data_IF_369604569384
#
_entry.id   IF_369604569384
#
_cell.length_a   1.000
_cell.length_b   1.000
_cell.length_c   1.000
_cell.angle_alpha   90.00
_cell.angle_beta   90.00
_cell.angle_gamma   90.00
#
_symmetry.space_group_name_H-M   'P 1'
#
loop_
_entity.id
_entity.type
_entity.pdbx_description
1 polymer ?
#
# COMPACT_ATOMS: atom_id res chain seq x y z
N UNK A 1 19.52 2.47 6.65
CA UNK A 1 20.33 1.04 6.11
C UNK A 1 19.17 0.22 5.69
N UNK A 2 19.48 -0.33 4.30
CA UNK A 2 19.11 -0.93 3.02
C UNK A 2 18.14 -1.93 3.60
N UNK A 3 18.36 -2.83 4.68
CA UNK A 3 17.09 -3.56 5.58
C UNK A 3 15.71 -3.21 5.72
N UNK A 4 15.48 -1.94 5.76
CA UNK A 4 14.87 -0.71 6.77
C UNK A 4 13.91 -1.08 5.19
N UNK A 5 14.54 -0.71 4.19
CA UNK A 5 13.62 -0.81 2.37
C UNK A 5 12.86 -1.72 2.54
N UNK A 6 13.38 -3.08 2.64
CA UNK A 6 12.95 -4.37 2.02
C UNK A 6 11.37 -4.58 3.15
N UNK A 7 11.45 -4.40 4.24
CA UNK A 7 10.32 -4.29 5.48
C UNK A 7 9.43 -3.39 5.10
N UNK A 8 9.84 -1.96 4.76
CA UNK A 8 8.78 -1.13 4.22
C UNK A 8 7.85 -1.15 3.27
N UNK A 9 8.89 -2.01 1.80
CA UNK A 9 7.90 -2.23 0.59
C UNK A 9 7.12 -3.49 0.84
N UNK A 10 7.46 -4.78 1.47
CA UNK A 10 6.97 -5.39 2.09
C UNK A 10 5.31 -5.19 3.14
N UNK A 11 5.98 -4.22 3.88
CA UNK A 11 4.82 -3.84 4.60
C UNK A 11 3.37 -2.98 4.19
N UNK A 12 4.14 -2.22 2.96
CA UNK A 12 2.72 -1.40 1.67
C UNK A 12 2.49 -2.38 0.96
N UNK A 13 2.88 -3.45 0.31
CA UNK A 13 2.55 -4.71 -0.80
C UNK A 13 1.54 -5.47 -0.19
N UNK A 14 1.45 -5.98 1.46
CA UNK A 14 0.86 -6.66 1.90
C UNK A 14 -0.47 -5.66 2.97
N UNK A 15 -0.03 -3.96 3.00
CA UNK A 15 -1.18 -3.21 3.87
C UNK A 15 -2.57 -3.20 2.10
N UNK A 16 -1.65 -3.04 0.86
CA UNK A 16 -2.39 -2.94 -0.50
C UNK A 16 -3.30 -4.46 -0.49
N UNK A 17 -2.51 -5.57 -0.61
CA UNK A 17 -3.13 -6.94 -0.44
C UNK A 17 -4.58 -7.12 0.74
N UNK A 18 -4.41 -6.33 1.47
CA UNK A 18 -5.43 -6.23 2.95
C UNK A 18 -6.60 -5.57 2.29
N UNK A 19 -6.23 -4.36 1.63
CA UNK A 19 -7.10 -3.58 1.36
C UNK A 19 -8.06 -3.57 0.41
N UNK A 20 -6.80 -4.75 -0.96
CA UNK A 20 -7.78 -5.32 -1.51
C UNK A 20 -8.58 -6.73 -1.45
N UNK A 21 -7.97 -7.34 -0.74
CA UNK A 21 -9.15 -8.53 -0.14
C UNK A 21 -10.61 -7.83 0.29
N UNK A 22 -10.37 -6.80 1.01
CA UNK A 22 -11.59 -6.46 1.62
C UNK A 22 -12.86 -5.73 0.35
N UNK A 23 -11.81 -5.30 -0.73
CA UNK A 23 -12.47 -4.51 -1.81
C UNK A 23 -13.49 -5.70 -2.43
N UNK A 24 -12.86 -6.45 -2.34
CA UNK A 24 -13.43 -8.11 -3.41
C UNK A 24 -14.24 -8.64 -2.32
N UNK A 25 -14.40 -8.63 -1.43
CA UNK A 25 -14.91 -9.53 -0.41
C UNK A 25 -16.44 -8.48 -0.13
N UNK A 26 -16.58 -7.36 -0.58
CA UNK A 26 -17.66 -6.41 -0.07
C UNK A 26 -17.32 -6.17 1.55
N UNK A 27 -16.00 -6.33 2.61
CA UNK A 27 -16.23 -6.19 3.51
C UNK A 27 -15.86 -4.69 3.68
N UNK A 28 -16.89 -4.39 4.75
CA UNK A 28 -16.25 -2.74 5.49
C UNK A 28 -14.97 -2.45 5.44
N UNK A 29 -14.31 -1.74 5.11
CA UNK A 29 -13.19 -0.92 5.03
C UNK A 29 -12.65 -0.17 5.91
N UNK A 30 -13.66 0.36 6.82
CA UNK A 30 -13.36 0.32 8.36
C UNK A 30 -13.01 -0.35 9.39
N UNK A 31 -13.39 -1.65 9.18
CA UNK A 31 -12.98 -2.78 10.02
C UNK A 31 -11.62 -3.90 10.03
N UNK A 32 -10.90 -2.82 8.82
CA UNK A 32 -9.98 -3.30 8.45
C UNK A 32 -8.58 -4.24 9.47
N UNK A 33 -8.44 -3.03 10.77
CA UNK A 33 -7.71 -3.44 12.10
C UNK A 33 -7.99 -5.04 12.84
N UNK A 34 -9.11 -5.23 12.66
CA UNK A 34 -9.88 -6.80 13.02
C UNK A 34 -9.18 -7.87 12.03
N UNK A 35 -9.05 -7.62 11.00
CA UNK A 35 -8.17 -8.60 10.07
C UNK A 35 -6.77 -8.80 10.07
N UNK A 36 -5.97 -7.70 10.58
CA UNK A 36 -4.91 -7.70 10.80
C UNK A 36 -3.83 -9.38 10.53
N UNK A 37 -4.25 -9.67 11.90
CA UNK A 37 -3.84 -10.69 12.48
C UNK A 37 -3.60 -11.96 12.08
N UNK A 38 -5.65 -12.41 11.44
CA UNK A 38 -5.62 -13.17 10.66
C UNK A 38 -4.44 -13.48 9.28
N UNK A 39 -5.07 -12.04 8.42
CA UNK A 39 -4.16 -11.66 7.27
C UNK A 39 -2.63 -12.00 7.54
N UNK A 40 -1.97 -11.58 8.55
CA UNK A 40 -0.77 -12.13 8.10
C UNK A 40 -0.70 -13.33 8.91
N UNK A 41 -1.00 -13.76 9.15
CA UNK A 41 -0.43 -15.27 10.03
C UNK A 41 -1.24 -16.24 8.31
N UNK A 42 -2.38 -16.23 8.11
CA UNK A 42 -2.97 -16.50 6.92
C UNK A 42 -1.46 -16.82 5.33
N UNK A 43 -0.62 -15.23 5.45
CA UNK A 43 -0.02 -15.54 4.07
C UNK A 43 1.41 -15.26 4.66
N UNK A 44 1.97 -15.87 6.09
CA UNK A 44 3.00 -15.85 6.60
C UNK A 44 4.23 -16.05 5.58
N UNK A 45 4.02 -17.45 5.03
CA UNK A 45 4.51 -17.69 3.91
C UNK A 45 5.39 -17.13 2.91
N UNK A 46 3.97 -16.64 2.61
CA UNK A 46 4.04 -15.71 1.14
C UNK A 46 4.85 -14.23 1.85
N UNK A 47 4.73 -13.89 2.87
CA UNK A 47 5.29 -12.83 3.47
C UNK A 47 6.88 -12.65 3.45
N UNK A 48 7.20 -13.87 3.77
CA UNK A 48 8.34 -14.10 4.61
C UNK A 48 9.18 -14.53 2.96
N UNK A 49 8.67 -15.46 1.65
CA UNK A 49 9.43 -15.38 0.71
C UNK A 49 9.58 -13.62 -0.22
N UNK A 50 8.67 -13.00 -0.42
CA UNK A 50 8.91 -12.18 -0.83
C UNK A 50 9.53 -10.62 -0.06
N UNK A 51 10.03 -10.70 1.23
CA UNK A 51 10.69 -10.00 2.13
C UNK A 51 12.21 -10.73 2.05
N UNK A 52 12.32 -11.61 1.73
CA UNK A 52 13.28 -12.63 1.41
C UNK A 52 13.96 -12.24 -0.01
N UNK A 53 13.48 -12.21 -0.97
CA UNK A 53 13.00 -11.60 -2.41
C UNK A 53 13.77 -10.08 -2.66
N UNK A 54 12.82 -8.74 -1.67
CA UNK A 54 13.03 -7.74 -1.63
C UNK A 54 14.89 -7.62 -0.92
N UNK A 55 15.19 -8.13 -0.20
CA UNK A 55 16.37 -7.93 0.91
C UNK A 55 17.16 -8.48 0.17
N UNK A 56 17.34 -9.34 -0.89
CA UNK A 56 17.95 -9.89 -2.02
C UNK A 56 18.48 -8.84 -2.99
N UNK A 57 17.31 -8.29 -3.64
CA UNK A 57 17.51 -7.34 -4.39
C UNK A 57 18.00 -6.19 -3.81
N UNK A 58 17.83 -5.10 -2.76
CA UNK A 58 18.25 -4.33 -1.89
C UNK A 58 19.34 -4.37 -1.40
N UNK A 59 20.15 -5.78 -1.28
CA UNK A 59 21.47 -6.42 -0.08
C UNK A 59 22.54 -5.90 -1.48
N UNK A 60 23.54 -5.72 -1.01
CA UNK A 60 25.01 -5.84 -1.88
C UNK A 60 25.52 -6.82 -0.58
N UNK A 61 24.84 -7.71 0.22
CA UNK A 61 25.62 -8.81 1.67
C UNK A 61 25.43 -10.04 0.94
N UNK A 62 26.50 -10.87 0.48
CA UNK A 62 26.36 -12.04 -0.02
C UNK A 62 25.82 -12.99 1.32
N UNK A 63 26.34 -12.46 2.45
CA UNK A 63 26.23 -13.25 3.68
C UNK A 63 24.40 -12.83 4.35
N UNK A 64 23.62 -12.90 3.55
CA UNK A 64 22.32 -12.39 4.11
C UNK A 64 21.42 -13.46 5.04
N UNK A 65 21.41 -13.26 6.38
CA UNK A 65 20.42 -14.38 7.19
C UNK A 65 19.41 -13.89 6.91
N UNK A 66 18.77 -15.23 6.28
CA UNK A 66 17.47 -15.00 5.60
C UNK A 66 16.49 -16.17 6.33
N UNK A 67 16.86 -16.77 7.62
CA UNK A 67 16.11 -18.07 8.23
C UNK A 67 15.84 -17.72 9.05
N UNK A 68 14.49 -18.63 10.09
CA UNK A 68 13.85 -18.06 11.55
C UNK A 68 13.36 -16.67 11.01
N UNK A 69 12.95 -16.02 10.49
CA UNK A 69 12.15 -14.57 10.31
C UNK A 69 11.69 -14.94 10.88
N UNK A 70 10.87 -13.83 11.71
CA UNK A 70 9.55 -13.61 12.67
C UNK A 70 8.62 -12.75 11.62
N UNK A 71 7.60 -12.32 11.81
CA UNK A 71 6.50 -11.30 11.55
C UNK A 71 7.00 -9.87 11.56
N UNK A 72 7.42 -9.93 12.70
CA UNK A 72 7.87 -8.34 13.60
C UNK A 72 9.29 -7.84 12.86
N UNK A 73 10.27 -8.96 12.04
CA UNK A 73 11.48 -8.76 11.54
C UNK A 73 11.35 -7.81 10.01
N UNK A 74 10.14 -8.63 9.41
CA UNK A 74 9.13 -8.17 7.76
C UNK A 74 8.22 -7.60 7.89
N UNK A 75 7.63 -7.23 8.46
CA UNK A 75 6.10 -6.26 8.91
C UNK A 75 6.43 -5.20 9.96
N UNK A 76 6.16 -3.82 9.23
CA UNK A 76 5.85 -2.78 10.48
C UNK A 76 3.93 -3.21 10.58
N UNK A 77 3.82 -3.85 11.45
CA UNK A 77 2.09 -3.60 12.04
C UNK A 77 1.94 -2.50 12.81
N UNK A 78 2.65 -1.47 13.06
CA UNK A 78 2.59 -0.06 13.54
C UNK A 78 2.11 0.85 12.77
N UNK A 79 2.42 0.70 11.41
CA UNK A 79 2.44 1.25 10.26
C UNK A 79 0.72 0.95 9.67
N UNK A 80 0.57 -0.48 9.68
CA UNK A 80 -0.80 -0.81 9.11
C UNK A 80 -1.61 -0.73 10.10
N UNK A 81 -1.48 -0.62 11.20
CA UNK A 81 -2.61 -0.24 11.91
C UNK A 81 -3.16 1.52 12.16
N UNK A 82 -1.87 2.53 11.39
CA UNK A 82 -2.31 3.58 11.02
C UNK A 82 -3.05 3.72 10.10
N UNK A 83 -2.41 2.70 9.07
CA UNK A 83 -3.08 3.17 8.11
C UNK A 83 -4.19 2.37 8.56
N UNK A 84 -5.01 1.55 8.58
CA UNK A 84 -6.46 0.67 9.12
C UNK A 84 -7.02 2.13 9.74
N UNK A 85 -6.48 2.71 10.49
CA UNK A 85 -7.29 3.65 11.30
C UNK A 85 -7.77 5.52 10.84
N UNK A 86 -6.73 5.79 10.14
CA UNK A 86 -7.04 6.56 8.92
C UNK A 86 -7.98 6.06 7.84
N UNK A 87 -8.12 5.10 7.20
CA UNK A 87 -8.90 4.15 6.11
C UNK A 87 -10.10 4.72 6.97
N UNK A 88 -10.20 4.11 8.19
CA UNK A 88 -11.59 4.09 8.73
C UNK A 88 -12.25 5.42 8.81
N UNK A 89 -11.11 6.21 9.66
CA UNK A 89 -11.41 8.10 9.46
C UNK A 89 -12.08 8.54 8.45
N UNK A 90 -11.40 7.93 7.31
CA UNK A 90 -11.26 9.05 6.25
C UNK A 90 -11.45 8.80 5.22
N UNK A 91 -11.83 7.40 5.04
CA UNK A 91 -12.27 6.93 3.11
C UNK A 91 -13.00 7.42 2.37
N UNK A 92 -14.49 8.06 3.08
CA UNK A 92 -15.21 9.24 2.05
C UNK A 92 -14.39 10.24 1.60
N UNK A 93 -13.51 10.91 2.64
CA UNK A 93 -12.59 12.07 1.93
C UNK A 93 -11.20 11.80 0.98
N UNK A 94 -11.22 10.15 1.07
CA UNK A 94 -9.81 9.77 0.55
C UNK A 94 -10.73 9.53 -1.05
N UNK A 95 -12.07 8.81 -0.87
CA UNK A 95 -12.67 8.36 -2.44
C UNK A 95 -13.22 9.58 -2.76
N UNK A 96 -13.27 10.67 -2.93
CA UNK A 96 -13.52 11.61 -3.01
C UNK A 96 -12.92 12.30 -3.74
N UNK A 97 -11.51 12.89 -3.27
CA UNK A 97 -10.09 13.47 -3.88
C UNK A 97 -9.85 12.15 -5.11
N UNK A 98 -10.02 10.81 -4.93
CA UNK A 98 -9.32 10.50 -5.92
C UNK A 98 -10.83 10.28 -7.43
N UNK A 99 -11.89 10.57 -6.79
CA UNK A 99 -12.78 10.73 -8.01
C UNK A 99 -13.11 11.95 -8.38
N UNK A 100 -12.61 12.87 -7.62
CA UNK A 100 -12.23 14.02 -8.41
C UNK A 100 -11.24 14.33 -9.52
N UNK A 101 -9.94 13.60 -9.51
CA UNK A 101 -9.30 13.21 -10.53
C UNK A 101 -9.02 12.42 -11.58
N UNK A 102 -10.48 11.36 -11.13
CA UNK A 102 -10.97 10.57 -12.22
C UNK A 102 -11.39 10.58 -13.08
N UNK A 103 -10.99 11.28 -14.75
CA UNK A 103 -11.73 11.88 -15.16
C UNK A 103 -12.63 10.76 -16.08
N UNK A 104 -13.93 10.97 -15.64
CA UNK A 104 -14.95 10.08 -16.38
C UNK A 104 -15.30 8.40 -16.16
N UNK A 105 -14.49 8.21 -14.70
CA UNK A 105 -14.31 6.93 -14.26
C UNK A 105 -14.89 6.98 -12.73
N UNK A 106 -16.29 6.59 -12.37
CA UNK A 106 -16.28 6.49 -10.81
C UNK A 106 -15.48 5.35 -10.33
N UNK A 107 -14.49 5.51 -8.89
CA UNK A 107 -14.65 4.47 -8.41
C UNK A 107 -14.46 3.21 -8.30
N UNK A 108 -16.15 3.14 -8.74
CA UNK A 108 -16.33 1.73 -8.91
C UNK A 108 -16.68 1.18 -10.13
N UNK A 109 -15.78 1.90 -10.98
CA UNK A 109 -15.47 0.41 -12.32
C UNK A 109 -13.92 0.72 -12.18
N UNK A 110 -13.40 1.23 -12.09
CA UNK A 110 -12.33 0.74 -11.12
C UNK A 110 -11.94 -0.20 -11.02
N UNK A 111 -10.60 -1.41 -11.40
CA UNK A 111 -10.26 -1.86 -10.88
C UNK A 111 -9.63 -2.04 -9.56
N UNK A 112 -10.35 -2.86 -8.93
CA UNK A 112 -9.89 -3.39 -7.39
C UNK A 112 -8.62 -3.14 -7.17
N UNK A 113 -7.56 -3.42 -7.74
CA UNK A 113 -6.50 -3.22 -7.65
C UNK A 113 -5.70 -2.19 -7.55
N UNK A 114 -6.14 -0.94 -8.63
CA UNK A 114 -5.67 0.09 -8.68
C UNK A 114 -6.00 1.43 -7.88
N UNK A 115 -7.49 1.12 -7.30
CA UNK A 115 -8.18 1.74 -6.61
C UNK A 115 -7.72 1.12 -5.56
N UNK A 116 -7.11 0.52 -4.86
CA UNK A 116 -6.04 -0.41 -3.29
C UNK A 116 -4.95 0.79 -3.26
N UNK A 117 -4.47 0.49 -4.48
CA UNK A 117 -3.26 1.39 -4.60
C UNK A 117 -3.39 2.94 -4.44
N UNK A 118 -4.29 3.11 -5.02
CA UNK A 118 -4.69 4.80 -4.90
C UNK A 118 -5.29 5.18 -3.46
N UNK A 119 -6.25 4.18 -2.99
CA UNK A 119 -6.34 4.97 -1.66
C UNK A 119 -5.38 4.06 -0.59
N UNK A 120 -4.58 3.73 -0.61
CA UNK A 120 -3.18 3.31 0.35
C UNK A 120 -2.32 4.52 0.18
N UNK A 121 -2.20 5.09 -1.31
CA UNK A 121 -1.46 6.53 -1.26
C UNK A 121 -2.22 7.46 -1.11
N UNK A 122 -3.12 7.96 -1.23
CA UNK A 122 -3.85 8.93 -0.65
C UNK A 122 -3.96 8.74 1.11
N UNK A 123 -4.31 7.95 1.23
CA UNK A 123 -4.32 7.63 2.91
C UNK A 123 -2.74 8.29 3.37
N UNK A 124 -1.85 7.67 2.68
CA UNK A 124 -0.44 8.32 3.06
C UNK A 124 -0.45 9.69 3.19
N UNK A 125 -1.05 10.25 2.53
CA UNK A 125 -0.86 11.85 2.04
C UNK A 125 -1.19 12.56 2.83
N UNK A 126 -2.54 12.48 3.02
CA UNK A 126 -3.11 13.18 4.03
C UNK A 126 -3.52 13.08 5.65
N UNK A 127 -3.04 11.60 5.43
CA UNK A 127 -3.04 10.91 7.02
C UNK A 127 -2.03 10.57 7.91
N UNK A 128 -0.49 10.82 7.18
CA UNK A 128 0.64 10.42 7.36
C UNK A 128 1.70 11.55 7.48
N UNK A 129 1.62 12.24 7.37
CA UNK A 129 2.94 13.32 7.40
C UNK A 129 4.10 13.18 7.66
N UNK A 130 4.49 12.27 8.50
CA UNK A 130 6.27 11.76 8.42
C UNK A 130 6.40 11.13 7.33
N UNK A 131 5.68 10.67 6.31
CA UNK A 131 5.96 10.28 5.33
C UNK A 131 5.81 11.35 3.79
N UNK A 132 6.88 11.38 3.05
CA UNK A 132 7.00 12.19 2.78
C UNK A 132 6.02 11.72 1.06
N UNK A 133 5.30 12.75 0.37
CA UNK A 133 4.49 12.29 -0.84
C UNK A 133 4.71 11.80 -1.61
N UNK A 134 6.58 12.40 -2.05
CA UNK A 134 6.58 11.97 -3.15
C UNK A 134 7.13 10.50 -3.01
N UNK A 135 7.34 9.96 -1.52
CA UNK A 135 8.03 8.89 -1.36
C UNK A 135 6.44 7.84 -1.35
N UNK A 136 5.63 8.05 -1.11
CA UNK A 136 4.00 7.45 -1.58
C UNK A 136 3.70 7.60 -2.84
N UNK A 137 4.22 8.73 -3.56
CA UNK A 137 3.59 8.24 -4.88
C UNK A 137 4.27 7.45 -6.21
N UNK A 138 5.59 7.40 -5.57
CA UNK A 138 7.17 6.93 -6.16
C UNK A 138 6.49 5.17 -5.48
N UNK A 139 6.24 4.95 -4.46
CA UNK A 139 5.97 3.50 -3.95
C UNK A 139 4.17 2.82 -4.83
N UNK A 140 3.53 3.83 -4.58
CA UNK A 140 2.21 3.52 -5.67
C UNK A 140 2.21 3.17 -7.22
N UNK A 141 3.49 3.96 -7.56
CA UNK A 141 3.65 3.45 -8.69
C UNK A 141 4.51 2.03 -9.06
N UNK A 142 5.61 2.20 -8.18
CA UNK A 142 5.95 0.60 -8.25
C UNK A 142 5.12 -0.74 -8.16
N UNK A 143 4.04 -0.55 -7.22
CA UNK A 143 3.07 -1.58 -6.51
C UNK A 143 2.00 -1.51 -8.05
N UNK A 144 1.88 -0.34 -9.07
CA UNK A 144 1.20 -0.60 -9.85
C UNK A 144 1.94 -1.40 -11.49
N UNK A 145 2.73 -1.24 -11.24
CA UNK A 145 3.71 -1.90 -12.17
C UNK A 145 3.92 -3.44 -12.28
N UNK A 146 4.05 -3.94 -10.72
CA UNK A 146 4.03 -5.42 -10.73
C UNK A 146 2.56 -6.11 -10.92
N UNK A 147 1.39 -4.76 -10.63
CA UNK A 147 -0.34 -5.82 -9.96
C UNK A 147 -0.93 -5.27 -10.77
N UNK A 148 -0.74 -3.96 -11.54
CA UNK A 148 -2.14 -4.01 -12.34
C UNK A 148 -1.34 -3.91 -14.42
N UNK A 149 -2.48 -3.45 -14.96
CA UNK A 149 -1.55 -3.36 -16.52
C UNK A 149 -1.18 -2.48 -17.11
N UNK A 150 -0.51 -2.56 -18.44
CA UNK A 150 0.81 -1.38 -18.43
C UNK A 150 0.33 -0.21 -18.85
N UNK A 151 -1.01 0.31 -18.53
CA UNK A 151 -1.82 1.24 -18.18
C UNK A 151 -1.96 1.83 -17.74
N UNK A 152 -1.75 1.40 -15.75
CA UNK A 152 -2.08 1.73 -14.56
C UNK A 152 -1.30 2.66 -14.00
N UNK A 153 0.48 1.82 -13.81
CA UNK A 153 0.97 3.29 -13.82
C UNK A 153 1.42 4.64 -14.09
N UNK A 154 1.23 4.55 -14.97
CA UNK A 154 0.82 6.21 -15.85
C UNK A 154 -0.43 6.93 -15.34
N UNK A 155 -1.71 6.40 -15.41
CA UNK A 155 -2.80 6.42 -15.10
C UNK A 155 -3.17 6.88 -13.34
N UNK A 156 -2.70 6.14 -12.73
CA UNK A 156 -1.98 6.22 -11.26
C UNK A 156 -1.69 7.26 -10.46
N UNK A 157 -0.01 7.51 -11.75
CA UNK A 157 0.69 8.76 -11.18
C UNK A 157 0.06 9.92 -11.51
N UNK A 158 -1.00 9.89 -12.91
CA UNK A 158 -1.67 11.34 -13.17
C UNK A 158 -2.54 11.73 -11.95
N UNK A 159 -3.47 10.58 -11.38
CA UNK A 159 -4.24 10.94 -10.35
C UNK A 159 -3.53 11.81 -9.63
N UNK A 160 -2.48 10.94 -8.68
CA UNK A 160 -1.92 11.16 -7.93
C UNK A 160 -1.07 12.48 -7.63
N UNK A 161 -0.98 13.07 -9.11
CA UNK A 161 0.04 14.32 -9.58
C UNK A 161 -1.18 15.45 -9.12
N UNK A 162 -2.57 14.84 -9.57
CA UNK A 162 -3.42 16.27 -9.26
C UNK A 162 -3.95 16.16 -7.55
N UNK A 163 -3.87 14.98 -7.06
CA UNK A 163 -4.03 15.21 -5.31
C UNK A 163 -3.34 15.58 -4.97
N UNK A 164 -1.72 15.23 -4.89
CA UNK A 164 -0.84 15.81 -4.28
C UNK A 164 -0.82 17.21 -4.23
N UNK A 165 -1.34 18.22 -5.60
CA UNK A 165 -1.36 19.62 -6.21
C UNK A 165 -2.22 20.19 -5.34
N UNK A 166 -3.18 19.69 -5.05
CA UNK A 166 -4.45 20.06 -4.52
C UNK A 166 -4.73 20.06 -2.40
N UNK A 167 -3.68 18.92 -2.44
CA UNK A 167 -3.17 18.79 -0.64
C UNK A 167 -1.83 20.06 -0.29
N UNK A 168 -1.45 20.23 -1.22
CA UNK A 168 -0.29 21.24 -1.53
C UNK A 168 -0.62 22.99 -1.66
N UNK A 169 -1.76 23.00 -1.84
CA UNK A 169 -2.46 24.50 -1.79
C UNK A 169 -2.72 24.72 -0.29
#
# INVERSE_FOLDING_TARGET
>A
MKSDKAKKVTTREYMMKLIYQANINKEDIQNLEGYINTFLNDNFEYIVNRYQELRLQYSNNPNLELENLKIEDIIDREYMIKICRALKDNSGVIDESINKFSKNWSIQRMPKVDLSILRLCVCEMMCLPEIPKKVSINEAVELAKIYCDDKSPKFINGILGSVVNEIGQ
#
